data_IF_295784200837
#
_entry.id   IF_295784200837
#
_cell.length_a   1.000
_cell.length_b   1.000
_cell.length_c   1.000
_cell.angle_alpha   90.00
_cell.angle_beta   90.00
_cell.angle_gamma   90.00
#
_symmetry.space_group_name_H-M   'P 1'
#
loop_
_entity.id
_entity.type
_entity.pdbx_description
1 polymer ?
#
# COMPACT_ATOMS: atom_id res chain seq x y z
N UNK A 1 18.67 1.47 9.18
CA UNK A 1 18.45 2.68 7.62
C UNK A 1 18.17 4.20 8.02
N UNK A 2 18.66 4.37 6.64
CA UNK A 2 18.85 6.12 6.63
C UNK A 2 17.69 6.46 6.10
N UNK A 3 16.63 7.24 7.25
CA UNK A 3 15.67 7.81 6.77
C UNK A 3 15.93 9.24 6.06
N UNK A 4 15.12 9.34 4.82
CA UNK A 4 15.24 10.43 4.22
C UNK A 4 14.29 11.68 5.07
N UNK A 5 15.00 13.01 4.96
CA UNK A 5 14.64 13.82 5.56
C UNK A 5 13.02 14.14 4.41
N UNK A 6 12.94 13.49 3.58
CA UNK A 6 11.64 13.89 2.35
C UNK A 6 10.22 13.51 2.71
N UNK A 7 10.92 11.45 3.48
CA UNK A 7 10.08 11.09 4.45
C UNK A 7 9.19 11.56 5.16
N UNK A 8 10.42 12.00 6.49
CA UNK A 8 9.77 12.29 7.60
C UNK A 8 9.17 13.90 8.05
N UNK A 9 9.32 14.34 6.31
CA UNK A 9 8.34 15.77 6.29
C UNK A 9 7.18 15.15 5.86
N UNK A 10 7.25 14.64 5.41
CA UNK A 10 6.03 13.61 4.49
C UNK A 10 4.65 13.74 5.39
N UNK A 11 5.39 12.53 6.25
CA UNK A 11 4.64 11.89 7.66
C UNK A 11 4.72 12.83 8.60
N UNK A 12 5.21 14.19 9.12
CA UNK A 12 5.31 14.76 9.62
C UNK A 12 3.56 15.69 9.57
N UNK A 13 3.60 15.20 7.96
CA UNK A 13 2.26 16.92 7.52
C UNK A 13 1.01 15.66 7.23
N UNK A 14 1.60 14.56 7.54
CA UNK A 14 0.01 13.55 6.76
C UNK A 14 -0.81 13.23 7.58
N UNK A 15 -2.11 13.09 7.32
CA UNK A 15 -3.50 12.53 8.37
C UNK A 15 -2.81 11.20 8.10
N UNK A 16 -2.80 10.96 7.13
CA UNK A 16 -2.85 8.99 7.05
C UNK A 16 -1.98 8.44 5.95
N UNK A 17 -1.21 7.36 6.44
CA UNK A 17 -0.25 6.58 5.21
C UNK A 17 -0.85 5.48 5.09
N UNK A 18 -0.54 4.84 3.80
CA UNK A 18 -0.42 3.56 3.61
C UNK A 18 1.03 3.39 3.47
N UNK A 19 1.03 1.45 3.65
CA UNK A 19 2.33 1.15 3.36
C UNK A 19 1.87 -0.12 2.57
N UNK A 20 2.85 -0.05 0.99
CA UNK A 20 2.70 -0.88 -0.04
C UNK A 20 3.53 -1.61 0.46
N UNK A 21 3.25 -2.94 -0.21
CA UNK A 21 3.88 -4.44 0.04
C UNK A 21 3.76 -5.05 -1.14
N UNK A 22 4.70 -5.07 -2.00
CA UNK A 22 5.20 -6.05 -3.12
C UNK A 22 4.88 -7.51 -2.53
N UNK A 23 3.69 -8.52 -3.89
CA UNK A 23 3.53 -9.66 -3.02
C UNK A 23 4.69 -10.47 -3.65
N UNK A 24 5.60 -9.99 -4.22
CA UNK A 24 6.58 -11.11 -4.71
C UNK A 24 7.90 -11.20 -3.79
N UNK A 25 7.66 -10.52 -3.16
CA UNK A 25 9.16 -10.52 -1.54
C UNK A 25 8.72 -10.94 -0.89
N UNK A 26 9.38 -11.75 -0.20
CA UNK A 26 8.94 -12.00 1.42
C UNK A 26 9.25 -10.79 2.24
N UNK A 27 7.99 -9.72 1.83
CA UNK A 27 7.96 -8.22 2.21
C UNK A 27 7.75 -7.85 3.77
N UNK A 28 7.68 -8.87 4.67
CA UNK A 28 7.22 -8.45 5.84
C UNK A 28 8.69 -7.79 6.58
N UNK A 29 9.56 -8.26 6.07
CA UNK A 29 11.35 -7.74 6.77
C UNK A 29 10.90 -6.38 6.81
N UNK A 30 10.41 -5.54 5.40
CA UNK A 30 10.25 -3.91 5.79
C UNK A 30 9.64 -3.75 6.73
N UNK A 31 8.09 -4.52 6.73
CA UNK A 31 7.01 -3.36 7.75
C UNK A 31 7.78 -2.94 9.26
N UNK A 32 8.63 -4.01 9.42
CA UNK A 32 8.63 -3.55 11.21
C UNK A 32 9.69 -2.24 11.29
N UNK A 33 9.98 -1.93 10.12
CA UNK A 33 10.72 -0.62 10.07
C UNK A 33 10.38 0.42 9.98
N UNK A 34 9.44 0.56 8.98
CA UNK A 34 8.30 1.92 8.41
C UNK A 34 7.75 1.82 10.05
N UNK A 35 6.93 1.10 10.56
CA UNK A 35 6.08 0.92 11.42
C UNK A 35 6.77 1.46 12.73
N UNK A 36 8.07 1.29 12.89
CA UNK A 36 9.17 2.29 13.98
C UNK A 36 9.12 3.36 13.54
N UNK A 37 9.63 3.80 12.32
CA UNK A 37 9.39 4.94 11.78
C UNK A 37 7.93 5.77 11.51
N UNK A 38 7.13 5.35 11.88
CA UNK A 38 5.98 5.94 12.00
C UNK A 38 5.52 6.66 13.62
N UNK A 39 5.91 5.79 14.31
CA UNK A 39 6.06 5.66 15.75
C UNK A 39 7.00 6.82 16.24
N UNK A 40 8.25 6.69 15.40
CA UNK A 40 8.97 8.09 15.64
C UNK A 40 8.66 9.21 15.95
N UNK A 41 7.69 9.41 14.18
CA UNK A 41 7.30 10.48 13.86
C UNK A 41 6.09 11.05 14.37
N UNK A 42 5.06 10.35 15.31
CA UNK A 42 3.94 10.08 16.12
C UNK A 42 4.72 10.97 17.34
N UNK A 43 5.75 10.75 18.15
CA UNK A 43 6.15 11.02 19.61
C UNK A 43 6.69 12.38 19.37
N UNK A 44 6.97 12.71 18.31
CA UNK A 44 8.18 13.78 17.55
C UNK A 44 7.32 15.36 17.06
N UNK A 45 6.47 14.68 16.21
CA UNK A 45 5.83 15.80 15.14
C UNK A 45 4.54 15.82 14.71
N UNK A 46 4.22 14.75 14.52
CA UNK A 46 2.55 14.37 14.36
C UNK A 46 1.68 13.12 15.30
N UNK A 47 1.18 13.50 16.29
CA UNK A 47 0.55 12.99 17.36
C UNK A 47 -0.61 12.08 16.72
N UNK A 48 -1.24 12.81 15.45
CA UNK A 48 -2.30 12.38 14.80
C UNK A 48 -2.62 11.53 13.64
N UNK A 49 -1.02 11.20 12.94
CA UNK A 49 -0.53 10.44 11.88
C UNK A 49 -1.04 8.90 12.26
N UNK A 50 -1.89 8.61 11.83
CA UNK A 50 -2.53 7.06 11.43
C UNK A 50 -2.07 6.49 10.37
N UNK A 51 -1.71 4.49 10.45
CA UNK A 51 -1.14 3.82 9.55
C UNK A 51 -2.83 3.32 8.74
N UNK A 52 -3.22 4.02 7.60
CA UNK A 52 -4.21 3.73 7.04
C UNK A 52 -4.33 2.10 7.36
N UNK A 53 -3.12 1.64 6.02
CA UNK A 53 -3.40 0.36 5.82
C UNK A 53 -2.07 -0.12 5.40
N UNK A 54 -1.93 -1.82 5.04
CA UNK A 54 -1.35 -2.18 4.10
C UNK A 54 -1.61 -2.81 2.80
N UNK A 55 -1.36 -2.12 1.96
CA UNK A 55 -1.67 -2.55 0.47
C UNK A 55 -0.83 -3.41 -0.44
N UNK A 56 -1.58 -4.72 -0.43
CA UNK A 56 -0.48 -5.32 -1.19
C UNK A 56 -0.41 -5.26 -2.36
N UNK A 57 0.94 -4.89 -3.47
CA UNK A 57 0.77 -4.40 -4.87
C UNK A 57 1.50 -5.37 -5.74
N UNK A 58 1.34 -5.41 -7.07
CA UNK A 58 2.31 -6.04 -7.60
C UNK A 58 1.76 -7.41 -7.18
N UNK A 59 0.34 -7.65 -7.68
CA UNK A 59 -0.36 -8.99 -6.99
C UNK A 59 -1.24 -9.91 -8.21
N UNK A 60 -0.43 -10.79 -8.33
CA UNK A 60 -1.13 -11.93 -9.39
C UNK A 60 -1.67 -12.89 -8.66
N UNK A 61 -2.93 -13.60 -9.05
CA UNK A 61 -3.70 -14.22 -8.09
C UNK A 61 -3.12 -15.81 -8.40
N UNK A 62 -2.26 -16.41 -9.71
CA UNK A 62 -2.11 -17.26 -9.53
C UNK A 62 -0.86 -18.01 -9.11
N UNK A 63 0.27 -17.22 -8.42
CA UNK A 63 1.57 -17.60 -8.12
C UNK A 63 1.15 -17.61 -6.64
N UNK A 64 1.21 -18.99 -6.10
CA UNK A 64 1.13 -19.16 -4.62
C UNK A 64 2.06 -18.55 -3.60
N UNK A 65 3.30 -18.11 -4.38
CA UNK A 65 3.61 -16.73 -3.40
C UNK A 65 3.14 -15.47 -3.19
N UNK A 66 2.36 -15.16 -4.17
CA UNK A 66 1.80 -13.80 -3.81
C UNK A 66 0.32 -14.60 -2.97
N UNK A 67 -0.40 -15.67 -2.67
CA UNK A 67 -1.11 -15.82 -1.97
C UNK A 67 -0.49 -16.35 -0.20
N UNK A 68 0.58 -16.91 -1.02
CA UNK A 68 1.38 -17.18 0.76
C UNK A 68 1.94 -15.93 1.25
N UNK A 69 2.23 -14.35 0.39
CA UNK A 69 2.48 -13.07 0.93
C UNK A 69 1.19 -12.43 1.86
N UNK A 70 -0.01 -12.42 0.92
CA UNK A 70 -1.17 -12.05 1.07
C UNK A 70 -1.29 -12.49 2.79
N UNK A 71 -1.43 -14.11 3.08
CA UNK A 71 -1.72 -14.94 3.64
C UNK A 71 -1.19 -14.24 5.13
N UNK A 72 0.05 -14.66 5.23
CA UNK A 72 1.56 -14.08 5.77
C UNK A 72 0.98 -12.98 6.59
N UNK A 73 0.85 -11.49 5.61
CA UNK A 73 0.24 -10.40 6.32
C UNK A 73 -0.11 -10.45 6.92
N UNK A 74 -1.79 -11.09 7.12
CA UNK A 74 -2.92 -11.02 7.56
C UNK A 74 -2.69 -11.66 8.71
N UNK A 75 -1.87 -12.91 8.46
CA UNK A 75 -1.96 -13.51 10.02
C UNK A 75 -1.17 -12.43 11.00
N UNK A 76 0.07 -12.17 10.56
CA UNK A 76 0.69 -11.25 11.50
C UNK A 76 0.34 -9.91 11.42
N UNK A 77 -0.38 -9.36 10.14
CA UNK A 77 -0.51 -7.52 11.00
C UNK A 77 -2.40 -7.21 11.28
N UNK A 78 -2.84 -8.23 10.82
CA UNK A 78 -4.34 -8.35 10.63
C UNK A 78 -5.35 -7.71 11.95
N UNK A 79 -4.70 -8.28 12.92
CA UNK A 79 -5.04 -7.83 13.92
C UNK A 79 -5.16 -6.79 14.22
N UNK A 80 -4.06 -6.07 14.43
CA UNK A 80 -3.49 -4.41 14.62
C UNK A 80 -3.24 -3.71 14.10
N UNK A 81 -3.51 -4.13 12.16
CA UNK A 81 -3.47 -3.00 11.35
C UNK A 81 -4.96 -3.44 10.48
N UNK A 82 -5.30 -2.62 9.59
CA UNK A 82 -6.09 -2.70 8.30
C UNK A 82 -5.30 -3.41 7.37
N UNK A 83 -5.34 -4.15 6.51
CA UNK A 83 -4.60 -5.23 5.23
C UNK A 83 -5.80 -4.62 4.42
N UNK A 84 -5.78 -4.04 3.44
CA UNK A 84 -6.86 -3.39 2.38
C UNK A 84 -7.13 -4.58 1.75
N UNK A 85 -8.42 -4.78 1.69
CA UNK A 85 -9.09 -6.08 1.24
C UNK A 85 -8.66 -6.61 -0.30
N UNK A 86 -8.60 -5.44 -1.41
CA UNK A 86 -8.20 -5.76 -2.69
C UNK A 86 -6.71 -5.71 -2.74
N UNK A 87 -5.75 -5.87 -3.15
CA UNK A 87 -4.56 -5.68 -3.95
C UNK A 87 -4.22 -5.32 -5.13
N UNK A 88 -3.77 -4.24 -5.32
CA UNK A 88 -3.01 -3.70 -6.27
C UNK A 88 -2.42 -4.80 -7.49
N UNK A 89 -3.49 -4.88 -8.27
CA UNK A 89 -3.17 -6.33 -9.49
C UNK A 89 -1.75 -5.96 -10.49
N UNK A 90 -0.76 -6.56 -10.88
CA UNK A 90 -0.36 -6.36 -12.24
C UNK A 90 -0.16 -6.64 -12.65
N UNK A 91 -0.36 -5.61 -14.16
CA UNK A 91 -1.03 -5.80 -15.45
C UNK A 91 -0.05 -4.69 -16.02
N UNK A 92 0.31 -5.12 -17.06
CA UNK A 92 0.81 -4.46 -18.24
C UNK A 92 0.52 -3.24 -18.43
N UNK A 93 -1.26 -2.82 -18.63
CA UNK A 93 -1.67 -1.88 -19.32
C UNK A 93 -1.46 -0.60 -18.05
N UNK A 94 -0.82 -0.86 -16.81
CA UNK A 94 -0.75 0.41 -15.64
C UNK A 94 0.57 0.62 -16.15
N UNK A 95 1.43 -0.28 -17.46
CA UNK A 95 2.89 0.18 -17.17
C UNK A 95 2.88 1.06 -18.29
N UNK A 96 1.76 0.59 -19.54
CA UNK A 96 1.77 1.72 -20.61
C UNK A 96 0.98 3.07 -20.29
N UNK A 97 0.49 3.10 -19.07
CA UNK A 97 -0.56 4.18 -18.86
C UNK A 97 0.54 5.78 -19.13
N UNK A 98 1.95 5.54 -18.52
CA UNK A 98 2.51 6.69 -18.61
C UNK A 98 3.33 7.19 -19.97
N UNK A 99 3.22 6.09 -20.99
CA UNK A 99 3.73 6.20 -22.29
C UNK A 99 2.65 7.11 -22.91
N UNK A 100 0.92 6.75 -22.63
CA UNK A 100 -0.35 7.24 -23.15
C UNK A 100 -0.20 8.76 -22.55
N UNK A 101 0.02 8.75 -21.62
CA UNK A 101 -0.19 10.10 -20.69
C UNK A 101 -1.71 10.40 -20.07
N UNK A 102 -1.95 8.77 -19.79
CA UNK A 102 -3.38 8.30 -19.44
C UNK A 102 -3.30 7.67 -18.03
N UNK A 103 -4.52 7.71 -17.46
CA UNK A 103 -4.89 7.21 -15.93
C UNK A 103 -5.24 5.93 -16.69
N UNK A 104 -5.13 4.96 -15.50
CA UNK A 104 -5.46 3.26 -15.90
C UNK A 104 -7.04 3.37 -16.35
N UNK A 105 -8.00 4.56 -15.41
CA UNK A 105 -9.61 4.83 -15.72
C UNK A 105 -9.64 4.91 -17.46
N UNK A 106 -8.60 5.69 -17.52
CA UNK A 106 -9.03 6.59 -19.31
C UNK A 106 -8.67 5.42 -20.13
N UNK A 107 -7.09 4.89 -19.79
CA UNK A 107 -6.78 3.83 -20.49
C UNK A 107 -7.53 2.62 -21.18
N UNK A 108 -8.06 1.64 -19.81
CA UNK A 108 -7.92 0.63 -19.34
C UNK A 108 -8.92 0.37 -18.13
N UNK A 109 -10.20 0.92 -18.77
CA UNK A 109 -11.33 1.04 -17.90
C UNK A 109 -11.84 -0.03 -16.57
N UNK A 110 -12.04 -1.18 -18.00
CA UNK A 110 -11.99 -2.58 -17.65
C UNK A 110 -11.08 -3.60 -16.85
N UNK A 111 -9.88 -3.10 -16.56
CA UNK A 111 -8.53 -3.81 -16.72
C UNK A 111 -8.92 -3.97 -14.88
N UNK A 112 -8.37 -5.35 -14.42
CA UNK A 112 -8.65 -5.76 -13.43
C UNK A 112 -7.86 -4.59 -12.75
N UNK A 113 -6.54 -4.19 -12.56
CA UNK A 113 -6.42 -2.88 -11.83
C UNK A 113 -6.95 -1.56 -11.66
N UNK A 114 -7.78 -1.08 -12.52
CA UNK A 114 -8.48 -0.17 -12.62
C UNK A 114 -9.76 -0.59 -10.97
N UNK A 115 -10.08 -1.62 -11.35
CA UNK A 115 -10.39 -1.98 -10.14
C UNK A 115 -10.25 -2.16 -9.07
N UNK A 116 -9.16 -2.36 -8.43
CA UNK A 116 -8.14 -2.56 -7.80
C UNK A 116 -7.94 -1.02 -6.77
N UNK A 117 -7.30 -0.34 -8.26
CA UNK A 117 -7.83 1.21 -7.46
C UNK A 117 -9.06 1.70 -7.09
N UNK A 118 -10.09 1.47 -7.74
CA UNK A 118 -11.66 2.04 -7.62
C UNK A 118 -11.63 1.82 -5.45
N UNK A 119 -11.64 0.37 -5.40
CA UNK A 119 -11.19 -0.59 -4.80
C UNK A 119 -10.78 0.26 -3.08
N UNK A 120 -9.72 0.35 -3.35
CA UNK A 120 -8.38 1.12 -2.75
C UNK A 120 -9.58 2.36 -2.19
N UNK A 121 -9.37 3.50 -2.96
CA UNK A 121 -9.77 4.51 -3.18
C UNK A 121 -11.66 4.71 -2.64
N UNK A 122 -12.32 3.72 -2.81
CA UNK A 122 -13.51 3.60 -1.31
C UNK A 122 -13.03 2.95 -0.14
N UNK A 123 -12.03 2.67 0.24
CA UNK A 123 -11.58 1.92 1.35
C UNK A 123 -10.84 3.35 2.19
N UNK A 124 -10.55 4.26 1.08
CA UNK A 124 -9.88 5.14 2.20
C UNK A 124 -10.97 5.92 1.88
N UNK A 125 -11.83 6.25 1.51
CA UNK A 125 -12.92 7.50 1.77
C UNK A 125 -13.67 7.59 2.92
N UNK A 126 -13.73 5.82 3.46
CA UNK A 126 -14.74 4.92 4.81
C UNK A 126 -13.53 6.03 5.78
N UNK A 127 -12.12 6.34 5.85
CA UNK A 127 -11.75 6.36 6.79
C UNK A 127 -11.62 8.03 7.58
N UNK A 128 -12.36 8.65 6.72
CA UNK A 128 -12.59 9.83 7.23
C UNK A 128 -13.81 9.93 8.15
#
# INVERSE_FOLDING_TARGET
MKHELLTVNALAAADYCIIPVQAHFLASEGIPDVLELVKNVQSRFNSKLEVAGILLTMYQSRPQLCQSVRTAVAELYGDSLRVFERPIEQTIKVAECPAAGMSIFDYAPQNPAAESYRSLAQEVLQLG
#
